data_IF_376233871245
#
_entry.id   IF_376233871245
#
_cell.length_a   1.000
_cell.length_b   1.000
_cell.length_c   1.000
_cell.angle_alpha   90.00
_cell.angle_beta   90.00
_cell.angle_gamma   90.00
#
_symmetry.space_group_name_H-M   'P 1'
#
loop_
_entity.id
_entity.type
_entity.pdbx_description
1 polymer ?
#
# COMPACT_ATOMS: atom_id res chain seq x y z
N UNK A 1 14.67 13.59 -13.92
CA UNK A 1 13.73 13.70 -14.69
C UNK A 1 14.59 13.86 -16.17
N UNK A 2 14.33 13.02 -17.04
CA UNK A 2 14.97 12.95 -18.56
C UNK A 2 14.67 14.14 -18.94
N UNK A 3 16.11 14.62 -19.73
CA UNK A 3 15.45 16.09 -20.20
C UNK A 3 14.40 16.03 -21.86
N UNK A 4 13.79 17.08 -21.93
CA UNK A 4 12.87 17.51 -22.75
C UNK A 4 13.50 17.36 -24.39
N UNK A 5 12.86 16.42 -25.30
CA UNK A 5 13.44 16.22 -26.60
C UNK A 5 11.72 16.57 -27.40
N UNK A 6 11.57 17.80 -28.13
CA UNK A 6 10.85 18.42 -28.88
C UNK A 6 9.42 17.99 -28.18
N UNK A 7 9.23 18.61 -27.00
CA UNK A 7 8.07 19.02 -26.35
C UNK A 7 7.43 17.26 -25.12
N UNK A 8 8.21 16.60 -26.06
CA UNK A 8 8.01 15.43 -25.28
C UNK A 8 9.24 14.36 -24.40
N UNK A 9 8.31 14.25 -23.05
CA UNK A 9 9.61 13.77 -21.89
C UNK A 9 9.56 11.80 -22.18
N UNK A 10 10.44 12.05 -22.02
CA UNK A 10 10.76 10.60 -23.19
C UNK A 10 9.92 9.40 -21.98
N UNK A 11 10.60 9.42 -20.58
CA UNK A 11 10.49 8.78 -19.04
C UNK A 11 10.17 9.65 -17.97
N UNK A 12 9.44 8.90 -17.19
CA UNK A 12 9.35 9.51 -15.77
C UNK A 12 9.98 8.13 -15.11
N UNK A 13 10.94 8.24 -14.06
CA UNK A 13 10.81 7.24 -12.77
C UNK A 13 10.33 7.74 -11.69
N UNK A 14 9.45 6.71 -11.36
CA UNK A 14 8.84 6.80 -10.09
C UNK A 14 9.91 6.02 -9.16
N UNK A 15 10.23 6.62 -8.16
CA UNK A 15 11.20 6.34 -7.36
C UNK A 15 10.21 5.56 -5.74
N UNK A 16 10.72 4.20 -5.09
CA UNK A 16 9.90 4.18 -4.56
C UNK A 16 10.45 4.80 -2.66
N UNK A 17 9.47 5.39 -1.95
CA UNK A 17 9.48 6.28 -1.00
C UNK A 17 8.66 5.96 -0.33
N UNK A 18 9.18 5.87 1.43
CA UNK A 18 8.09 5.27 2.24
C UNK A 18 7.96 6.80 3.21
N UNK A 19 7.43 7.26 3.06
CA UNK A 19 6.92 8.56 3.94
C UNK A 19 6.74 8.41 5.18
N UNK A 20 5.52 7.48 5.63
CA UNK A 20 4.88 6.66 6.72
C UNK A 20 4.38 5.45 6.17
N UNK A 21 4.43 4.63 7.75
CA UNK A 21 3.62 3.56 7.92
C UNK A 21 2.81 3.36 8.95
N UNK A 22 1.42 2.76 8.80
CA UNK A 22 0.87 2.46 9.82
C UNK A 22 1.00 0.99 9.63
N UNK A 23 0.96 0.69 11.14
CA UNK A 23 1.49 -0.60 11.68
C UNK A 23 1.03 -0.75 12.90
N UNK A 24 1.39 -1.97 13.71
CA UNK A 24 0.64 -2.18 15.30
C UNK A 24 1.84 -2.93 15.75
N UNK A 25 1.97 -2.82 16.69
CA UNK A 25 2.96 -3.94 17.77
C UNK A 25 2.92 -5.22 17.24
N UNK A 26 1.63 -6.20 17.13
CA UNK A 26 1.49 -7.48 16.95
C UNK A 26 2.29 -7.69 15.36
N UNK A 27 2.02 -6.88 14.51
CA UNK A 27 2.73 -7.14 13.09
C UNK A 27 4.46 -6.94 13.16
N UNK A 28 4.70 -6.36 14.05
CA UNK A 28 6.68 -6.79 14.29
C UNK A 28 7.04 -8.04 14.54
N UNK A 29 5.72 -9.04 15.35
CA UNK A 29 6.60 -10.48 15.79
C UNK A 29 6.61 -11.21 14.91
N UNK A 30 4.94 -11.06 13.93
CA UNK A 30 4.70 -11.93 12.74
C UNK A 30 4.48 -11.27 11.93
N UNK A 31 4.90 -11.49 9.92
CA UNK A 31 4.22 -10.94 9.17
C UNK A 31 2.83 -11.31 9.13
N UNK A 32 2.03 -10.23 9.14
CA UNK A 32 0.65 -10.12 8.94
C UNK A 32 -0.25 -10.58 7.94
N UNK A 33 -0.98 -11.52 8.00
CA UNK A 33 -2.07 -11.55 6.60
C UNK A 33 -2.45 -10.43 6.07
N UNK A 34 -2.91 -10.37 4.76
CA UNK A 34 -3.60 -9.17 4.02
C UNK A 34 -4.30 -9.70 2.74
N UNK A 35 -5.33 -9.16 3.20
CA UNK A 35 -6.63 -9.73 2.03
C UNK A 35 -7.18 -8.64 1.52
N UNK A 36 -8.08 -8.46 0.47
CA UNK A 36 -8.84 -7.76 0.06
C UNK A 36 -9.72 -8.22 0.03
N UNK A 37 -10.91 -7.43 0.69
CA UNK A 37 -12.50 -8.19 1.10
C UNK A 37 -13.21 -7.77 0.40
N UNK A 38 -13.20 -6.66 -0.49
CA UNK A 38 -14.18 -5.60 -1.12
C UNK A 38 -13.53 -4.77 -1.80
N UNK A 39 -14.48 -4.56 -2.67
CA UNK A 39 -13.60 -3.32 -3.94
C UNK A 39 -15.09 -2.90 -5.07
N UNK A 40 -14.34 -1.75 -5.26
CA UNK A 40 -15.54 -1.23 -6.38
C UNK A 40 -14.55 -0.65 -7.51
N UNK A 41 -15.05 0.29 -8.47
CA UNK A 41 -14.46 1.03 -10.12
C UNK A 41 -13.80 2.01 -9.23
N UNK A 42 -13.26 2.32 -7.94
CA UNK A 42 -12.79 3.65 -7.65
C UNK A 42 -11.48 3.12 -6.48
N UNK A 43 -12.16 2.06 -5.59
CA UNK A 43 -11.25 1.80 -4.69
C UNK A 43 -11.30 -0.04 -4.07
N UNK A 44 -10.49 -0.52 -2.92
CA UNK A 44 -10.34 -1.39 -2.39
C UNK A 44 -10.79 -1.49 -0.72
N UNK A 45 -10.95 -2.25 -0.40
CA UNK A 45 -10.96 -2.23 1.15
C UNK A 45 -9.90 -3.61 1.49
N UNK A 46 -8.65 -3.17 2.45
CA UNK A 46 -7.42 -4.43 3.02
C UNK A 46 -8.26 -4.63 4.12
N UNK A 47 -7.53 -5.67 4.62
CA UNK A 47 -7.58 -5.96 6.05
C UNK A 47 -5.91 -6.44 6.05
N UNK A 48 -5.46 -6.13 7.30
CA UNK A 48 -4.04 -6.77 8.01
C UNK A 48 -4.11 -7.32 8.84
N UNK A 49 -4.32 -8.61 9.17
CA UNK A 49 -4.38 -9.09 10.64
C UNK A 49 -2.75 -9.87 10.96
N UNK A 50 -3.40 -9.72 12.34
CA UNK A 50 -2.24 -10.73 13.10
C UNK A 50 -3.01 -11.89 13.28
N UNK A 51 -1.00 -12.99 12.66
CA UNK A 51 -1.47 -14.36 12.63
C UNK A 51 -1.71 -14.81 14.35
N UNK A 52 -1.72 -14.21 15.24
CA UNK A 52 -1.84 -15.12 16.55
C UNK A 52 -2.97 -14.51 17.35
N UNK A 53 -3.03 -13.23 16.89
CA UNK A 53 -4.51 -13.13 17.60
C UNK A 53 -5.89 -12.72 17.20
N UNK A 54 -5.91 -13.16 15.79
CA UNK A 54 -7.11 -12.69 15.01
C UNK A 54 -7.67 -10.99 14.94
N UNK A 55 -7.16 -10.18 15.64
CA UNK A 55 -6.69 -8.53 15.49
C UNK A 55 -6.83 -8.22 14.27
N UNK A 56 -7.02 -7.16 13.70
CA UNK A 56 -7.11 -6.82 12.82
C UNK A 56 -7.30 -5.34 12.19
N UNK A 57 -6.51 -4.43 11.23
CA UNK A 57 -6.75 -2.77 10.70
C UNK A 57 -6.96 -3.58 9.17
N UNK A 58 -8.48 -2.51 9.58
CA UNK A 58 -9.16 -2.29 7.81
C UNK A 58 -8.68 -1.23 7.31
N UNK A 59 -8.22 -1.13 6.08
CA UNK A 59 -8.31 0.26 5.19
C UNK A 59 -8.60 0.50 4.00
N UNK A 60 -9.37 1.84 3.93
CA UNK A 60 -9.79 1.93 2.90
C UNK A 60 -9.22 2.09 1.97
N UNK A 61 -8.69 2.29 0.67
CA UNK A 61 -7.85 2.76 -0.90
C UNK A 61 -9.03 2.80 -1.95
N UNK A 62 -8.97 4.59 -1.60
CA UNK A 62 -9.82 5.30 -2.65
C UNK A 62 -9.06 5.79 -3.75
#
# INVERSE_FOLDING_TARGET
>A
MAPEVNGTVKWYTHEFHNDITLSAEEFFSYKPIYEIYAWDEVGAKLRTCDVAGGKCMDSALV
#
